data_IF_823317142901
#
_entry.id   IF_823317142901
#
_cell.length_a   1.000
_cell.length_b   1.000
_cell.length_c   1.000
_cell.angle_alpha   90.00
_cell.angle_beta   90.00
_cell.angle_gamma   90.00
#
_symmetry.space_group_name_H-M   'P 1'
#
loop_
_entity.id
_entity.type
_entity.pdbx_description
1 polymer ?
#
# COMPACT_ATOMS: atom_id res chain seq x y z
N UNK A 1 12.96 12.78 18.66
CA UNK A 1 14.63 11.55 18.53
C UNK A 1 14.68 9.67 18.92
N UNK A 2 14.76 8.94 17.94
CA UNK A 2 14.61 7.72 18.14
C UNK A 2 16.00 7.57 19.05
N UNK A 3 15.91 6.77 20.84
CA UNK A 3 16.76 6.06 21.27
C UNK A 3 17.28 5.14 21.10
N UNK A 4 18.66 4.56 20.88
CA UNK A 4 18.91 2.84 20.90
C UNK A 4 18.01 2.11 19.90
N UNK A 5 17.51 2.83 18.30
CA UNK A 5 17.22 1.63 17.40
C UNK A 5 18.08 1.26 16.79
N UNK A 6 17.81 -0.63 15.82
CA UNK A 6 18.43 -0.35 14.57
C UNK A 6 19.19 -0.09 13.99
N UNK A 7 20.48 0.11 13.66
CA UNK A 7 21.43 1.01 12.92
C UNK A 7 20.85 1.25 11.51
N UNK A 8 20.23 2.90 11.28
CA UNK A 8 20.12 3.02 10.01
C UNK A 8 19.03 3.48 9.94
N UNK A 9 17.67 2.75 11.37
CA UNK A 9 16.85 3.24 11.56
C UNK A 9 16.19 4.86 11.86
N UNK A 10 14.97 5.06 11.09
CA UNK A 10 14.12 6.71 11.00
C UNK A 10 13.00 6.38 11.57
N UNK A 11 12.73 7.45 12.43
CA UNK A 11 11.28 7.28 12.73
C UNK A 11 10.24 9.06 12.71
N UNK A 12 9.02 8.19 11.77
CA UNK A 12 8.04 8.96 11.57
C UNK A 12 6.77 9.68 12.57
N UNK A 13 6.44 10.03 13.23
CA UNK A 13 4.99 10.25 13.35
C UNK A 13 3.82 11.35 13.49
N UNK A 14 2.69 10.98 13.18
CA UNK A 14 2.08 11.52 12.99
C UNK A 14 0.45 11.22 14.35
N UNK A 15 -0.25 12.68 14.18
CA UNK A 15 -1.41 12.60 15.14
C UNK A 15 -2.21 11.27 15.28
N UNK A 16 -2.79 10.51 13.81
CA UNK A 16 -3.21 9.89 13.36
C UNK A 16 -2.80 8.08 14.20
N UNK A 17 -1.64 8.15 14.37
CA UNK A 17 -0.72 7.09 14.36
C UNK A 17 -0.79 6.60 12.94
N UNK A 18 -1.60 6.16 12.04
CA UNK A 18 -1.65 5.52 11.05
C UNK A 18 -0.49 6.04 9.67
N UNK A 19 0.21 5.55 8.46
CA UNK A 19 1.07 5.71 7.63
C UNK A 19 -0.17 6.72 6.96
N UNK A 20 0.07 7.94 6.37
CA UNK A 20 0.05 8.50 5.67
C UNK A 20 0.60 8.91 4.24
N UNK A 21 0.43 9.71 3.49
CA UNK A 21 1.08 9.92 1.74
C UNK A 21 2.72 10.33 2.30
N UNK A 22 2.23 11.38 2.47
CA UNK A 22 3.53 12.27 3.13
C UNK A 22 4.90 11.23 3.93
N UNK A 23 4.40 10.38 4.90
CA UNK A 23 5.29 9.43 5.64
C UNK A 23 5.12 8.52 4.58
N UNK A 24 4.67 7.70 3.99
CA UNK A 24 4.92 7.03 2.87
C UNK A 24 6.35 7.76 1.93
N UNK A 25 6.06 9.09 1.89
CA UNK A 25 7.23 8.84 0.49
C UNK A 25 8.36 9.19 1.32
N UNK A 26 8.66 9.79 2.69
CA UNK A 26 9.63 9.97 3.16
C UNK A 26 10.65 8.42 3.73
N UNK A 27 9.89 7.53 4.00
CA UNK A 27 9.93 5.78 3.87
C UNK A 27 10.19 5.03 2.19
N UNK A 28 9.62 5.79 1.52
CA UNK A 28 10.14 5.32 -0.20
C UNK A 28 11.82 5.95 -0.56
N UNK A 29 11.65 7.14 0.04
CA UNK A 29 13.13 7.84 -0.25
C UNK A 29 14.49 6.96 0.78
N UNK A 30 13.57 6.69 2.35
CA UNK A 30 14.84 5.77 3.28
C UNK A 30 15.22 4.42 2.46
N UNK A 31 13.66 3.37 1.63
CA UNK A 31 13.96 2.21 1.18
C UNK A 31 15.00 2.28 -0.05
N UNK A 32 14.85 3.70 -1.07
CA UNK A 32 16.07 3.62 -2.43
C UNK A 32 17.08 3.66 -1.24
N UNK A 33 17.30 4.38 -0.25
CA UNK A 33 18.83 4.16 -0.35
C UNK A 33 19.35 3.53 0.37
N UNK A 34 18.91 2.23 0.89
CA UNK A 34 19.43 1.58 1.36
C UNK A 34 19.15 -0.38 0.57
N UNK A 35 17.76 -0.18 -0.27
CA UNK A 35 18.09 -1.30 -1.64
C UNK A 35 18.93 -1.30 -2.70
N UNK A 36 19.78 -0.54 -3.10
CA UNK A 36 20.74 0.01 -4.43
C UNK A 36 19.91 -0.04 -5.47
N UNK A 37 18.50 -0.28 -5.44
CA UNK A 37 17.77 0.01 -7.13
C UNK A 37 18.02 1.16 -7.20
N UNK A 38 18.40 0.54 -8.81
CA UNK A 38 18.20 1.80 -10.15
C UNK A 38 17.98 0.71 -11.55
N UNK A 39 17.60 1.50 -12.66
CA UNK A 39 16.94 0.66 -13.55
C UNK A 39 17.64 0.18 -13.88
N UNK A 40 18.99 -0.69 -13.85
CA UNK A 40 19.85 -1.64 -14.29
C UNK A 40 19.50 -2.84 -13.12
N UNK A 41 19.08 -2.30 -11.78
CA UNK A 41 18.88 -3.15 -10.81
C UNK A 41 17.59 -2.81 -9.77
N UNK A 42 16.62 -3.51 -10.99
CA UNK A 42 15.31 -2.90 -10.63
C UNK A 42 14.48 -3.75 -9.31
N UNK A 43 14.05 -3.04 -8.79
CA UNK A 43 13.36 -3.86 -7.34
C UNK A 43 12.04 -3.88 -7.97
N UNK A 44 11.12 -5.08 -7.27
CA UNK A 44 9.48 -5.53 -6.78
C UNK A 44 9.47 -4.93 -5.63
N UNK A 45 8.55 -4.38 -5.20
CA UNK A 45 8.17 -3.92 -4.30
C UNK A 45 6.44 -4.38 -4.23
N UNK A 46 6.03 -4.77 -3.10
CA UNK A 46 5.12 -6.53 -2.88
C UNK A 46 4.19 -5.05 -1.27
N UNK A 47 3.07 -4.57 -1.74
CA UNK A 47 2.35 -3.98 -1.16
C UNK A 47 1.57 -4.36 -0.54
N UNK A 48 0.77 -4.50 0.37
CA UNK A 48 -1.01 -4.47 1.26
C UNK A 48 -1.97 -3.67 0.23
N UNK A 49 -3.35 -3.69 0.10
CA UNK A 49 -4.01 -2.79 -0.57
C UNK A 49 -4.26 -1.71 0.40
N UNK A 50 -3.63 -1.05 0.52
CA UNK A 50 -3.85 0.30 1.80
C UNK A 50 -4.15 1.67 1.19
N UNK A 51 -5.11 2.32 1.16
CA UNK A 51 -5.14 3.49 0.72
C UNK A 51 -4.16 4.74 0.96
N UNK A 52 -3.51 4.80 1.58
CA UNK A 52 -2.26 5.40 1.70
C UNK A 52 -1.18 5.29 0.77
N UNK A 53 -1.19 3.59 0.07
CA UNK A 53 -0.02 3.67 -0.83
C UNK A 53 -0.28 4.37 -1.87
N UNK A 54 -1.47 4.80 -2.23
CA UNK A 54 -1.89 5.13 -3.70
C UNK A 54 -1.69 7.08 -3.85
N UNK A 55 -0.14 7.00 -3.63
CA UNK A 55 0.33 8.49 -3.74
C UNK A 55 0.41 8.88 -5.51
N UNK A 56 0.42 9.66 -5.94
CA UNK A 56 0.96 9.68 -7.36
C UNK A 56 2.40 10.48 -7.41
N UNK A 57 2.77 11.18 -6.16
CA UNK A 57 4.16 11.55 -5.96
C UNK A 57 5.15 10.23 -5.33
N UNK A 58 4.32 9.54 -4.43
CA UNK A 58 5.19 8.14 -4.38
C UNK A 58 5.51 7.13 -5.22
N UNK A 59 4.17 7.10 -6.19
CA UNK A 59 4.49 6.27 -7.72
C UNK A 59 5.58 6.81 -8.15
N UNK A 60 5.44 8.32 -8.79
CA UNK A 60 6.68 8.38 -9.91
C UNK A 60 8.06 9.05 -9.16
N UNK A 61 7.91 8.68 -7.96
CA UNK A 61 9.58 8.22 -6.98
C UNK A 61 9.68 7.06 -7.20
N UNK A 62 8.96 6.40 -7.03
CA UNK A 62 9.56 5.27 -7.38
C UNK A 62 9.69 4.45 -8.54
N UNK A 63 9.23 5.27 -9.33
CA UNK A 63 9.53 5.04 -11.30
C UNK A 63 10.67 5.21 -11.72
N UNK A 64 11.18 6.59 -11.22
CA UNK A 64 12.26 7.67 -11.74
C UNK A 64 13.79 6.96 -10.62
N UNK A 65 13.54 5.77 -9.91
CA UNK A 65 14.41 4.57 -9.08
C UNK A 65 14.12 3.00 -9.59
N UNK A 66 13.56 3.17 -10.59
CA UNK A 66 13.46 1.50 -10.94
C UNK A 66 12.67 0.97 -10.34
N UNK A 67 11.96 1.28 -9.27
CA UNK A 67 11.09 0.29 -8.40
C UNK A 67 9.53 0.14 -8.96
N UNK A 68 9.38 -1.21 -9.34
CA UNK A 68 8.09 -1.75 -9.59
C UNK A 68 7.44 -1.61 -8.37
N UNK A 69 6.07 -0.71 -8.47
CA UNK A 69 4.90 -1.30 -7.17
C UNK A 69 3.49 -2.03 -7.24
N UNK A 70 3.75 -3.18 -6.73
CA UNK A 70 2.65 -3.96 -6.87
C UNK A 70 1.94 -4.18 -6.09
N UNK A 71 0.66 -3.46 -5.98
CA UNK A 71 -0.36 -3.89 -4.26
C UNK A 71 -1.03 -5.61 -4.96
N UNK A 72 -1.32 -6.22 -3.63
CA UNK A 72 -1.92 -7.54 -3.76
C UNK A 72 -3.29 -7.12 -3.99
N UNK A 73 -4.00 -8.02 -4.58
CA UNK A 73 -5.37 -7.94 -4.32
C UNK A 73 -6.17 -8.38 -3.39
N UNK A 74 -7.35 -7.41 -2.95
CA UNK A 74 -8.12 -7.44 -1.36
C UNK A 74 -8.29 -9.17 -0.78
N UNK A 75 -8.14 -8.81 -0.05
CA UNK A 75 -8.35 -10.46 1.02
C UNK A 75 -7.34 -11.38 1.03
N UNK A 76 -6.36 -10.80 -0.30
CA UNK A 76 -4.92 -12.09 -0.28
C UNK A 76 -3.81 -11.90 0.58
N UNK A 77 -4.30 -10.62 1.24
CA UNK A 77 -3.16 -10.81 2.29
C UNK A 77 -2.33 -11.86 2.87
N UNK A 78 -3.36 -12.60 3.40
CA UNK A 78 -2.93 -13.84 4.45
C UNK A 78 -2.30 -15.06 4.03
N UNK A 79 -2.21 -14.92 2.23
CA UNK A 79 -1.77 -15.96 1.78
C UNK A 79 -0.75 -15.18 1.04
N UNK A 80 -0.51 -14.03 0.31
CA UNK A 80 0.51 -13.97 -0.72
C UNK A 80 1.08 -12.52 0.48
N UNK A 81 1.47 -12.13 1.36
CA UNK A 81 2.27 -11.39 2.39
C UNK A 81 3.47 -12.31 2.77
N UNK A 82 5.12 -12.05 2.42
CA UNK A 82 5.66 -12.87 2.67
C UNK A 82 5.50 -12.23 4.23
N UNK A 83 5.85 -11.34 4.58
CA UNK A 83 6.26 -10.99 6.47
C UNK A 83 5.36 -11.46 7.16
N UNK A 84 3.85 -11.54 7.10
CA UNK A 84 2.61 -12.15 7.34
C UNK A 84 2.43 -13.40 7.87
N UNK A 85 3.39 -14.49 6.70
CA UNK A 85 3.24 -15.89 6.94
C UNK A 85 4.67 -16.35 7.60
N UNK A 86 5.99 -15.50 7.69
CA UNK A 86 6.71 -16.08 8.66
C UNK A 86 7.50 -15.08 9.42
N UNK A 87 7.53 -13.71 8.97
CA UNK A 87 8.16 -12.78 9.84
C UNK A 87 7.55 -12.28 11.22
N UNK A 88 6.10 -11.89 10.96
CA UNK A 88 5.30 -11.31 11.94
C UNK A 88 5.16 -12.20 13.47
N UNK A 89 5.01 -13.46 13.28
CA UNK A 89 5.07 -14.64 14.06
C UNK A 89 5.99 -14.50 14.94
N UNK A 90 6.99 -15.29 14.28
CA UNK A 90 8.21 -14.55 15.36
C UNK A 90 8.27 -13.56 16.31
N UNK A 91 8.19 -12.38 15.62
CA UNK A 91 8.79 -11.12 15.53
C UNK A 91 7.45 -11.13 16.99
N UNK A 92 6.23 -11.25 16.37
CA UNK A 92 5.18 -11.05 18.08
C UNK A 92 6.12 -11.74 19.20
N UNK A 93 6.37 -13.29 19.13
CA UNK A 93 6.76 -13.70 20.05
C UNK A 93 7.87 -13.20 20.75
N UNK A 94 8.94 -13.06 20.25
CA UNK A 94 10.38 -12.22 20.18
C UNK A 94 9.97 -11.04 21.39
N UNK A 95 9.37 -10.38 20.21
CA UNK A 95 9.08 -8.77 21.36
C UNK A 95 7.95 -9.20 22.59
N UNK A 96 7.10 -10.03 22.75
CA UNK A 96 6.54 -10.42 23.82
C UNK A 96 7.48 -10.59 24.79
N UNK A 97 8.03 -11.53 24.47
CA UNK A 97 9.10 -12.01 25.88
C UNK A 97 10.05 -10.58 26.14
N UNK A 98 10.57 -9.55 25.66
CA UNK A 98 11.11 -8.68 25.84
C UNK A 98 10.86 -8.03 26.06
N UNK A 99 9.48 -7.49 26.12
CA UNK A 99 8.59 -6.90 27.07
C UNK A 99 8.53 -7.50 28.27
N UNK A 100 7.98 -8.64 28.86
CA UNK A 100 8.04 -9.48 29.72
C UNK A 100 9.22 -9.21 30.77
N UNK A 101 10.44 -9.47 29.83
CA UNK A 101 11.71 -8.97 30.55
C UNK A 101 12.02 -7.64 31.29
N UNK A 102 11.86 -6.95 30.22
CA UNK A 102 11.45 -5.49 30.34
C UNK A 102 11.06 -5.39 31.67
N UNK A 103 10.08 -5.00 31.76
CA UNK A 103 9.08 -5.09 33.07
C UNK A 103 9.26 -5.99 34.16
N UNK A 104 10.20 -6.63 34.04
CA UNK A 104 10.58 -7.50 35.41
C UNK A 104 11.83 -6.94 36.26
N UNK A 105 12.55 -6.46 35.21
CA UNK A 105 14.22 -5.32 35.20
C UNK A 105 13.63 -3.79 35.63
N UNK A 106 12.86 -3.34 35.90
CA UNK A 106 12.61 -2.18 35.45
C UNK A 106 11.50 -1.98 36.62
N UNK A 107 11.79 -0.56 37.30
CA UNK A 107 10.79 -0.35 38.19
C UNK A 107 9.80 0.45 38.37
N UNK A 108 9.11 1.25 36.36
CA UNK A 108 8.59 2.16 35.70
C UNK A 108 7.84 1.34 34.78
N UNK A 109 6.35 2.12 34.60
CA UNK A 109 5.77 1.29 33.55
C UNK A 109 6.86 1.58 32.29
N UNK A 110 6.37 0.70 31.25
CA UNK A 110 6.61 0.66 29.43
C UNK A 110 6.42 1.75 29.28
N UNK A 111 6.39 2.53 28.33
CA UNK A 111 6.20 3.76 27.74
C UNK A 111 6.76 3.30 26.28
N UNK A 112 6.12 4.83 25.45
CA UNK A 112 6.26 4.57 23.94
C UNK A 112 7.91 4.22 23.54
N UNK A 113 8.66 5.21 24.67
CA UNK A 113 9.91 5.85 23.81
C UNK A 113 11.06 4.34 24.12
N UNK A 114 10.61 3.38 25.14
CA UNK A 114 11.19 2.10 25.98
C UNK A 114 10.78 1.22 24.22
N UNK A 115 9.84 1.72 23.36
CA UNK A 115 9.70 -0.04 22.19
C UNK A 115 10.91 -0.08 21.43
N UNK A 116 11.56 0.96 20.91
CA UNK A 116 12.38 1.18 20.16
C UNK A 116 13.80 0.45 20.14
N UNK A 117 14.26 0.48 21.57
CA UNK A 117 15.57 0.14 22.51
C UNK A 117 14.65 -1.82 22.35
N UNK A 118 13.84 -2.02 23.49
CA UNK A 118 12.87 -3.53 23.46
C UNK A 118 13.02 -4.03 22.05
N UNK A 119 12.53 -3.24 21.11
CA UNK A 119 12.21 -4.38 19.84
C UNK A 119 13.36 -4.45 18.84
N UNK A 120 14.68 -3.60 19.04
CA UNK A 120 16.10 -3.77 18.41
C UNK A 120 16.29 -5.34 18.37
N UNK A 121 16.53 -6.01 19.77
CA UNK A 121 16.95 -7.40 19.90
C UNK A 121 15.78 -8.81 19.38
N UNK A 122 14.31 -8.29 19.10
CA UNK A 122 13.33 -9.35 18.64
C UNK A 122 13.27 -8.92 17.00
N UNK A 123 13.37 -7.84 16.04
CA UNK A 123 13.60 -7.69 14.80
C UNK A 123 14.67 -8.62 14.75
N UNK A 124 16.14 -8.57 14.97
CA UNK A 124 16.52 -9.18 14.65
C UNK A 124 16.89 -10.34 14.51
N UNK A 125 16.33 -11.60 15.07
CA UNK A 125 15.86 -12.54 15.62
C UNK A 125 14.31 -13.28 14.62
N UNK A 126 13.55 -12.28 14.07
CA UNK A 126 12.42 -12.21 13.81
C UNK A 126 13.11 -12.25 12.18
N UNK A 127 13.59 -11.40 11.52
CA UNK A 127 13.90 -10.71 10.27
C UNK A 127 15.35 -11.34 9.58
N UNK A 128 15.64 -13.07 10.11
CA UNK A 128 16.52 -13.66 9.49
C UNK A 128 16.29 -13.97 8.21
N UNK A 129 17.46 -13.91 7.40
CA UNK A 129 17.03 -14.52 6.56
C UNK A 129 16.35 -15.56 5.72
N UNK A 130 16.51 -16.78 6.64
CA UNK A 130 15.61 -17.88 6.86
C UNK A 130 14.19 -17.77 6.88
N UNK A 131 13.59 -17.13 7.60
CA UNK A 131 12.30 -16.37 7.98
C UNK A 131 11.91 -15.36 6.70
N UNK A 132 12.55 -14.87 6.42
CA UNK A 132 12.54 -13.83 5.15
C UNK A 132 12.50 -14.91 3.57
N UNK A 133 13.28 -15.35 3.68
CA UNK A 133 13.55 -16.52 1.96
C UNK A 133 12.14 -17.04 1.89
N UNK A 134 12.06 -17.98 3.50
CA UNK A 134 10.83 -18.73 3.53
C UNK A 134 9.50 -18.09 3.23
N UNK A 135 9.41 -17.24 4.08
CA UNK A 135 7.92 -16.18 3.32
C UNK A 135 7.74 -15.85 2.04
N UNK A 136 8.88 -15.44 1.07
CA UNK A 136 8.88 -15.68 -0.48
C UNK A 136 8.69 -16.54 -1.29
N UNK A 137 8.69 -17.80 -0.79
CA UNK A 137 8.56 -19.10 -0.87
C UNK A 137 7.15 -19.57 -0.66
N UNK A 138 6.82 -19.73 0.31
CA UNK A 138 5.41 -19.77 0.92
C UNK A 138 4.32 -19.03 0.06
N UNK A 139 4.76 -17.97 -0.27
CA UNK A 139 3.84 -17.21 -0.90
C UNK A 139 4.30 -17.44 -2.81
N UNK A 140 4.73 -18.76 -3.03
CA UNK A 140 4.81 -18.62 -4.38
C UNK A 140 5.74 -17.56 -5.10
N UNK A 141 6.33 -15.94 -4.61
CA UNK A 141 6.58 -14.99 -5.22
C UNK A 141 8.29 -15.35 -5.54
N UNK A 142 9.07 -16.05 -4.66
CA UNK A 142 10.43 -16.70 -4.84
C UNK A 142 10.50 -17.81 -4.58
N UNK A 143 10.80 -18.75 -5.18
CA UNK A 143 11.11 -19.16 -6.73
C UNK A 143 9.27 -18.79 -7.26
N UNK A 144 9.23 -18.00 -8.68
CA UNK A 144 7.93 -18.21 -8.64
C UNK A 144 6.93 -18.85 -8.77
N UNK A 145 5.96 -19.46 -8.56
CA UNK A 145 5.30 -20.47 -7.94
C UNK A 145 3.68 -20.36 -8.26
N UNK A 146 2.73 -20.12 -9.39
CA UNK A 146 1.45 -19.24 -9.75
C UNK A 146 0.18 -20.53 -9.10
N UNK A 147 0.88 -21.96 -9.16
CA UNK A 147 0.29 -23.32 -8.56
C UNK A 147 0.34 -23.65 -6.79
N UNK A 148 1.12 -22.56 -6.48
CA UNK A 148 1.25 -22.62 -4.71
C UNK A 148 -0.28 -22.79 -3.68
N UNK A 149 -0.87 -22.10 -4.11
CA UNK A 149 -2.37 -22.30 -3.60
C UNK A 149 -3.07 -23.25 -4.24
N UNK A 150 -4.07 -24.12 -4.00
CA UNK A 150 -5.18 -24.99 -4.54
C UNK A 150 -6.49 -24.37 -5.02
N UNK A 151 -6.95 -25.55 -6.01
CA UNK A 151 -7.81 -25.02 -6.38
C UNK A 151 -9.49 -24.30 -5.09
N UNK A 152 -9.06 -25.50 -4.02
CA UNK A 152 -9.92 -25.66 -2.60
C UNK A 152 -10.00 -23.94 -2.16
N UNK A 153 -8.56 -23.49 -1.79
CA UNK A 153 -8.66 -22.44 -1.54
C UNK A 153 -8.96 -20.95 -2.26
N UNK A 154 -9.20 -21.23 -3.48
CA UNK A 154 -10.11 -20.24 -4.11
C UNK A 154 -11.69 -20.53 -4.59
N UNK A 155 -12.14 -21.13 -3.30
CA UNK A 155 -13.20 -21.60 -3.46
C UNK A 155 -14.74 -20.22 -2.94
N UNK A 156 -14.02 -19.51 -1.87
CA UNK A 156 -14.57 -18.26 -1.49
C UNK A 156 -14.56 -17.14 -2.49
N UNK A 157 -13.56 -17.06 -3.53
CA UNK A 157 -14.11 -16.25 -4.82
C UNK A 157 -14.98 -16.87 -5.92
N UNK A 158 -15.33 -18.23 -5.70
CA UNK A 158 -16.38 -18.24 -6.97
C UNK A 158 -18.08 -17.30 -6.75
N UNK A 159 -18.15 -17.33 -5.69
CA UNK A 159 -19.29 -16.29 -5.02
C UNK A 159 -19.02 -15.00 -6.02
N UNK A 160 -18.06 -14.36 -6.22
CA UNK A 160 -17.83 -12.83 -6.71
C UNK A 160 -17.36 -13.31 -8.60
N UNK A 161 -17.07 -14.19 -8.67
CA UNK A 161 -16.88 -14.54 -10.19
C UNK A 161 -17.71 -14.02 -11.10
N UNK A 162 -17.10 -13.27 -11.94
CA UNK A 162 -18.42 -12.80 -13.04
C UNK A 162 -17.36 -13.03 -14.23
N UNK A 163 -18.32 -13.62 -15.38
CA UNK A 163 -18.25 -13.54 -16.47
C UNK A 163 -17.57 -12.62 -17.03
N UNK A 164 -15.92 -13.17 -17.77
CA UNK A 164 -15.58 -11.97 -18.95
C UNK A 164 -16.78 -11.28 -19.80
N UNK A 165 -17.19 -9.71 -19.64
CA UNK A 165 -17.90 -9.35 -20.79
C UNK A 165 -17.51 -9.32 -21.94
N UNK A 166 -18.17 -10.27 -22.48
CA UNK A 166 -18.07 -10.48 -24.32
C UNK A 166 -17.63 -9.00 -24.59
N UNK A 167 -16.37 -9.16 -25.52
CA UNK A 167 -16.04 -7.94 -26.28
C UNK A 167 -16.86 -8.37 -27.43
N UNK A 168 -17.98 -7.55 -27.59
CA UNK A 168 -18.63 -7.90 -29.12
C UNK A 168 -17.26 -6.92 -29.88
N UNK A 169 -16.79 -7.59 -30.75
CA UNK A 169 -15.86 -7.08 -31.92
C UNK A 169 -17.53 -5.95 -32.84
N UNK A 170 -17.65 -4.84 -32.28
CA UNK A 170 -18.79 -4.30 -33.46
C UNK A 170 -17.59 -3.62 -34.25
N UNK A 171 -17.58 -4.02 -35.69
CA UNK A 171 -16.48 -3.60 -36.90
C UNK A 171 -17.54 -2.57 -37.19
N UNK A 172 -16.17 -1.13 -36.30
CA UNK A 172 -16.94 0.09 -37.17
C UNK A 172 -16.77 0.06 -38.78
N UNK A 173 -18.18 -0.03 -39.58
CA UNK A 173 -17.93 0.00 -41.03
C UNK A 173 -17.95 1.77 -40.35
N UNK A 174 -17.04 1.98 -41.48
CA UNK A 174 -16.52 3.63 -42.06
C UNK A 174 -17.88 3.68 -42.69
N UNK A 175 -19.24 4.72 -42.36
CA UNK A 175 -19.88 5.05 -43.60
C UNK A 175 -19.39 6.29 -44.38
N UNK A 176 -18.91 5.82 -45.03
CA UNK A 176 -18.90 6.97 -46.45
C UNK A 176 -20.31 7.91 -46.52
N UNK A 177 -19.50 9.38 -45.80
CA UNK A 177 -20.44 10.37 -46.30
C UNK A 177 -20.62 11.47 -47.41
N UNK A 178 -21.59 10.87 -48.22
CA UNK A 178 -22.06 11.42 -49.42
C UNK A 178 -22.70 12.82 -48.66
N UNK A 179 -21.97 14.25 -49.33
CA UNK A 179 -22.82 15.25 -49.36
C UNK A 179 -23.21 15.60 -49.93
N UNK A 180 -24.66 15.32 -49.71
CA UNK A 180 -25.79 16.40 -50.46
C UNK A 180 -26.48 17.39 -49.53
N UNK A 181 -26.07 18.69 -50.76
CA UNK A 181 -26.40 20.44 -49.88
C UNK A 181 -27.94 20.79 -50.04
N UNK A 182 -28.93 21.23 -48.94
CA UNK A 182 -29.70 22.05 -49.28
C UNK A 182 -30.20 22.60 -47.92
N UNK A 183 -30.00 23.55 -47.58
CA UNK A 183 -30.60 24.99 -47.05
C UNK A 183 -31.23 25.09 -45.52
N UNK A 184 -30.45 25.60 -44.71
CA UNK A 184 -31.37 26.64 -44.20
C UNK A 184 -32.16 26.14 -42.85
N UNK A 185 -31.93 25.66 -41.74
CA UNK A 185 -32.28 26.28 -40.29
C UNK A 185 -31.73 25.89 -39.01
N UNK A 186 -30.85 26.78 -38.38
CA UNK A 186 -30.63 26.62 -37.02
C UNK A 186 -31.63 26.73 -35.77
N UNK A 187 -31.40 25.51 -34.97
CA UNK A 187 -31.58 25.67 -33.63
C UNK A 187 -30.85 25.84 -32.68
N UNK A 188 -31.08 26.62 -31.68
CA UNK A 188 -29.80 26.99 -30.94
C UNK A 188 -29.53 26.25 -29.53
N UNK A 189 -28.45 26.40 -29.42
CA UNK A 189 -28.23 25.91 -27.92
C UNK A 189 -27.99 26.13 -26.69
N UNK A 190 -28.64 25.53 -25.78
CA UNK A 190 -28.81 26.06 -23.68
C UNK A 190 -27.27 26.46 -23.82
N UNK A 191 -27.25 27.72 -23.54
CA UNK A 191 -26.28 27.83 -22.63
C UNK A 191 -26.42 28.17 -21.02
N UNK A 192 -26.06 27.12 -20.16
CA UNK A 192 -25.99 27.57 -18.95
C UNK A 192 -25.36 27.87 -17.97
N UNK A 193 -25.17 29.01 -18.03
CA UNK A 193 -24.61 30.42 -16.73
C UNK A 193 -24.61 29.65 -15.43
N UNK A 194 -24.20 29.90 -14.86
CA UNK A 194 -24.00 29.63 -12.95
C UNK A 194 -25.00 30.89 -12.77
N UNK A 195 -25.05 30.83 -11.02
CA UNK A 195 -25.59 31.67 -10.21
C UNK A 195 -25.74 31.65 -8.85
N UNK A 196 -25.03 32.31 -8.09
CA UNK A 196 -24.42 32.21 -6.40
C UNK A 196 -25.37 33.29 -5.84
N UNK A 197 -25.39 32.97 -4.54
CA UNK A 197 -25.71 34.20 -3.50
C UNK A 197 -26.67 33.43 -2.09
N UNK A 198 -25.30 33.26 -0.90
CA UNK A 198 -25.28 34.33 0.19
C UNK A 198 -26.41 33.89 1.19
N UNK A 199 -26.61 33.94 2.05
CA UNK A 199 -26.78 34.82 3.37
C UNK A 199 -26.17 33.95 4.48
N UNK A 200 -25.48 35.10 5.39
CA UNK A 200 -24.90 34.70 6.86
C UNK A 200 -26.13 35.02 8.07
N UNK A 201 -25.58 34.37 9.19
CA UNK A 201 -26.14 35.05 10.51
C UNK A 201 -25.09 34.51 11.77
N UNK A 202 -24.56 35.26 12.29
CA UNK A 202 -23.32 34.93 13.49
C UNK A 202 -24.39 35.25 15.09
N UNK A 203 -24.29 34.41 15.65
CA UNK A 203 -23.82 34.03 17.18
C UNK A 203 -23.72 33.88 18.24
N UNK A 204 -22.75 34.09 18.97
CA UNK A 204 -21.93 32.72 20.32
C UNK A 204 -23.24 32.82 21.26
N UNK A 205 -22.40 31.57 22.02
CA UNK A 205 -22.80 31.71 23.77
C UNK A 205 -21.59 30.76 25.08
N UNK A 206 -21.22 31.39 25.41
CA UNK A 206 -20.45 31.04 26.33
C UNK A 206 -21.40 30.62 27.86
N UNK A 207 -20.84 29.45 28.74
CA UNK A 207 -20.51 29.43 29.57
C UNK A 207 -18.95 28.42 30.61
#
# INVERSE_FOLDING_TARGET
MIKEGPPGCVGFANPSGWMNSDIFIEWIKHFVRYSNCSHESPVLLLLDSHKSLISVRALDLAIQHGITMLSFPLHCTHKLQPLGRTVFGPLKRFYNAACDNWMVTNPRPMTIYDIVSIVCEPYTKAFSPSNIQRGFQVAGIEPFNPEIFKDDEYLPSSVTDRAAPNVVNTILVEHEMTVAHVDGMEPEMPVVHHETSFLNKVSPRKS
#
